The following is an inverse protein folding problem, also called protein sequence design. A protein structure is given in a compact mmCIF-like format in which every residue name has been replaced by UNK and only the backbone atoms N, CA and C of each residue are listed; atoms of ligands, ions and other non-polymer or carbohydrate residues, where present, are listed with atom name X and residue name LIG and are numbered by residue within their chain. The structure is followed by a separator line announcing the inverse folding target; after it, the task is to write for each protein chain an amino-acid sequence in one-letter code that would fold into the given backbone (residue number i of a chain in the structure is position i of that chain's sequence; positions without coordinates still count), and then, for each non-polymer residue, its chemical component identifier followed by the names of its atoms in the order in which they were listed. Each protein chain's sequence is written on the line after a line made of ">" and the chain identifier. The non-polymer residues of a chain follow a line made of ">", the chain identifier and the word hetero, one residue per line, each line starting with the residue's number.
data_IF_111310626513
#
_entry.id   IF_111310626513
#
_cell.length_a   1.000
_cell.length_b   1.000
_cell.length_c   1.000
_cell.angle_alpha   90.00
_cell.angle_beta   90.00
_cell.angle_gamma   90.00
#
_symmetry.space_group_name_H-M   'P 1'
#
loop_
_entity.id
_entity.type
_entity.pdbx_description
1 polymer ?
#
# COMPACT_ATOMS: atom_id res chain seq x y z
N UNK A 1 7.51 15.51 28.63
CA UNK A 1 6.36 14.08 28.54
C UNK A 1 7.48 12.97 28.31
N UNK A 2 7.89 11.89 29.28
CA UNK A 2 8.47 11.15 29.09
C UNK A 2 8.47 10.01 27.94
N UNK A 3 9.99 9.84 27.14
CA UNK A 3 10.19 9.09 26.15
C UNK A 3 8.86 7.83 26.23
N UNK A 4 9.05 6.97 27.74
CA UNK A 4 8.87 5.67 27.94
C UNK A 4 7.22 5.43 27.64
N UNK A 5 6.55 6.66 27.50
CA UNK A 5 4.68 7.16 27.46
C UNK A 5 4.67 6.73 25.53
N UNK A 6 5.82 6.91 24.85
CA UNK A 6 5.34 6.67 23.55
C UNK A 6 5.92 5.45 22.69
N UNK A 7 6.80 5.27 23.47
CA UNK A 7 7.11 3.73 22.85
C UNK A 7 6.01 2.89 23.24
N UNK A 8 5.44 2.94 24.34
CA UNK A 8 3.96 2.12 24.90
C UNK A 8 3.22 2.38 23.94
N UNK A 9 2.84 3.25 23.70
CA UNK A 9 1.84 3.57 22.69
C UNK A 9 2.05 2.95 21.25
N UNK A 10 3.03 3.07 20.66
CA UNK A 10 3.61 2.66 19.73
C UNK A 10 3.54 1.32 19.22
N UNK A 11 3.72 0.34 20.54
CA UNK A 11 3.68 -0.69 20.93
C UNK A 11 2.07 -1.65 20.65
N UNK A 12 1.42 -0.44 21.44
CA UNK A 12 -0.16 -1.46 21.30
C UNK A 12 -1.03 -0.67 19.75
N UNK A 13 -0.51 0.23 18.99
CA UNK A 13 -0.62 0.89 18.31
C UNK A 13 -0.43 -0.86 17.29
N UNK A 14 0.85 -0.96 17.23
CA UNK A 14 0.99 -2.29 16.14
C UNK A 14 0.70 -3.33 16.35
N UNK A 15 0.23 -3.75 17.74
CA UNK A 15 -0.49 -5.41 18.02
C UNK A 15 -1.86 -4.57 17.59
N UNK A 16 -2.40 -3.63 17.48
CA UNK A 16 -4.00 -3.43 16.85
C UNK A 16 -3.56 -3.41 15.52
N UNK A 17 -2.67 -2.83 14.83
CA UNK A 17 -2.82 -3.08 13.39
C UNK A 17 -2.79 -4.64 12.77
N UNK A 18 -1.84 -5.19 13.77
CA UNK A 18 -1.64 -6.98 13.56
C UNK A 18 -3.05 -7.15 13.85
N UNK A 19 -3.64 -7.23 14.98
CA UNK A 19 -4.89 -8.01 14.82
C UNK A 19 -6.09 -7.23 13.96
N UNK A 20 -5.95 -6.02 13.46
CA UNK A 20 -6.74 -5.86 12.06
C UNK A 20 -6.18 -7.01 10.92
N UNK A 21 -5.48 -7.04 10.59
CA UNK A 21 -4.95 -7.86 9.75
C UNK A 21 -5.63 -9.71 9.69
N UNK A 22 -4.92 -9.87 11.02
CA UNK A 22 -5.84 -11.27 11.34
C UNK A 22 -6.85 -11.73 11.93
N UNK A 23 -7.55 -11.02 11.89
CA UNK A 23 -9.48 -10.60 12.03
C UNK A 23 -9.69 -10.62 10.07
N UNK A 24 -8.94 -9.91 9.36
CA UNK A 24 -9.46 -10.02 8.08
C UNK A 24 -8.84 -11.26 7.22
N UNK A 25 -8.53 -11.77 7.75
CA UNK A 25 -7.62 -12.97 7.30
C UNK A 25 -6.56 -12.87 6.51
N UNK A 26 -6.20 -11.30 6.45
CA UNK A 26 -5.41 -11.40 5.36
C UNK A 26 -3.56 -11.26 5.70
N UNK A 27 -2.58 -11.63 4.48
CA UNK A 27 -1.24 -11.95 4.57
C UNK A 27 -0.67 -10.04 4.78
N UNK A 28 0.47 -9.58 4.81
CA UNK A 28 0.98 -8.03 5.07
C UNK A 28 1.17 -7.67 3.91
N UNK A 29 1.36 -8.85 2.43
CA UNK A 29 1.03 -8.06 1.36
C UNK A 29 -0.59 -7.56 0.85
N UNK A 30 -1.20 -8.49 1.16
CA UNK A 30 -2.85 -8.47 1.14
C UNK A 30 -3.30 -7.48 1.66
N UNK A 31 -3.00 -6.70 3.23
CA UNK A 31 -3.23 -5.49 3.77
C UNK A 31 -2.69 -4.27 3.21
N UNK A 32 -1.49 -4.26 2.77
CA UNK A 32 -1.09 -3.17 2.36
C UNK A 32 -1.48 -2.97 0.66
N UNK A 33 -1.94 -3.87 0.31
CA UNK A 33 -2.75 -3.73 -1.23
C UNK A 33 -3.74 -3.13 -1.22
N UNK A 34 -4.59 -3.54 -0.26
CA UNK A 34 -6.13 -3.43 0.00
C UNK A 34 -6.08 -1.78 0.31
N UNK A 35 -4.79 -1.27 1.55
CA UNK A 35 -4.43 0.12 2.26
C UNK A 35 -4.05 1.04 0.94
N UNK A 36 -3.46 0.19 0.19
CA UNK A 36 -2.98 1.19 -0.96
C UNK A 36 -1.38 1.26 -0.84
N UNK A 37 -0.76 1.05 1.00
CA UNK A 37 0.64 1.43 0.89
C UNK A 37 1.54 0.27 0.66
N UNK A 38 3.28 0.78 0.80
CA UNK A 38 3.70 -0.48 0.77
C UNK A 38 4.30 -1.46 1.24
N UNK A 39 4.28 -2.68 1.30
CA UNK A 39 4.40 -3.35 1.99
C UNK A 39 5.37 -3.45 2.71
N UNK A 40 7.07 -2.51 2.95
CA UNK A 40 7.42 -2.23 3.74
C UNK A 40 7.10 -1.31 4.85
N UNK A 41 6.44 -0.06 4.64
CA UNK A 41 5.62 0.85 5.21
C UNK A 41 4.62 0.15 6.25
N UNK A 42 3.70 -0.97 5.69
CA UNK A 42 3.06 -1.74 6.57
C UNK A 42 4.02 -2.52 7.52
N UNK A 43 4.82 -3.29 7.10
CA UNK A 43 5.76 -4.06 8.13
C UNK A 43 6.29 -3.50 9.40
N UNK A 44 6.90 -1.94 8.92
CA UNK A 44 7.19 -1.50 9.89
C UNK A 44 6.21 -0.86 10.80
N UNK A 45 4.75 -0.92 10.54
CA UNK A 45 3.73 -0.57 11.33
C UNK A 45 3.25 -1.47 12.16
N UNK A 46 3.68 -3.22 11.73
CA UNK A 46 3.03 -4.18 13.04
C UNK A 46 4.32 -4.16 13.47
N UNK A 47 5.47 -3.66 13.54
CA UNK A 47 6.65 -4.00 14.23
C UNK A 47 7.47 -2.81 15.17
N UNK A 48 5.74 -1.89 15.16
CA UNK A 48 6.09 -0.96 15.83
C UNK A 48 7.26 0.19 15.87
N UNK A 49 7.69 0.17 14.42
CA UNK A 49 9.26 0.52 14.38
C UNK A 49 8.55 2.42 13.52
N UNK A 50 7.31 2.26 13.22
CA UNK A 50 6.80 3.36 12.53
C UNK A 50 5.20 3.68 12.67
N UNK A 51 5.03 5.27 13.36
CA UNK A 51 3.42 5.06 13.40
C UNK A 51 2.59 5.40 11.77
N UNK A 52 1.97 4.80 11.70
CA UNK A 52 1.19 5.17 10.18
C UNK A 52 0.78 6.33 10.49
N UNK A 53 1.10 7.14 9.12
CA UNK A 53 0.20 8.46 9.10
C UNK A 53 -1.14 8.90 9.18
N UNK A 54 -2.03 9.99 9.60
CA UNK A 54 -3.50 10.05 9.72
C UNK A 54 -4.38 9.26 8.70
N UNK A 55 -4.28 9.30 7.64
CA UNK A 55 -4.88 9.09 6.65
C UNK A 55 -4.57 7.48 6.76
N UNK A 56 -4.02 6.89 6.69
CA UNK A 56 -3.54 5.23 7.26
C UNK A 56 -4.39 4.87 8.49
N UNK A 57 -4.86 5.41 8.88
CA UNK A 57 -5.13 5.10 10.35
C UNK A 57 -6.54 5.66 9.89
N UNK A 58 -7.20 6.26 9.49
CA UNK A 58 -8.38 6.56 9.04
C UNK A 58 -9.13 5.65 8.06
N UNK A 59 -7.70 4.77 6.76
CA UNK A 59 -8.27 3.77 6.56
C UNK A 59 -8.68 2.60 7.13
N UNK A 60 -7.88 2.19 8.13
CA UNK A 60 -7.63 0.75 9.01
C UNK A 60 -9.16 0.84 9.72
N UNK A 61 -9.47 2.31 10.09
CA UNK A 61 -11.00 2.38 10.67
C UNK A 61 -11.78 1.85 9.88
N UNK A 62 -11.77 2.32 8.57
CA UNK A 62 -13.14 1.94 7.33
C UNK A 62 -13.08 0.53 7.24
N UNK A 63 -12.21 -0.69 7.20
CA UNK A 63 -11.99 -1.74 7.24
C UNK A 63 -11.92 -2.62 8.20
N UNK A 64 -12.38 -1.56 10.01
CA UNK A 64 -12.68 -2.46 10.89
C UNK A 64 -13.90 -2.73 11.22
N UNK A 65 -14.48 -3.66 11.18
CA UNK A 65 -15.55 -4.53 11.42
C UNK A 65 -16.48 -4.01 12.30
N UNK A 66 -15.34 -3.82 13.74
CA UNK A 66 -16.14 -3.88 15.08
C UNK A 66 -15.75 -2.82 15.38
N UNK A 67 -16.85 -2.48 16.40
CA UNK A 67 -16.72 -0.69 17.20
C UNK A 67 -15.68 -0.73 18.46
N UNK A 68 -15.33 -1.55 18.92
CA UNK A 68 -14.14 -1.72 19.52
C UNK A 68 -12.89 -1.44 18.75
N UNK A 69 -12.36 -2.18 17.84
CA UNK A 69 -11.23 -1.16 17.09
C UNK A 69 -11.44 0.06 16.34
N UNK A 70 -12.94 0.49 16.00
CA UNK A 70 -13.09 2.00 16.31
C UNK A 70 -12.15 2.97 17.58
N UNK A 71 -12.61 2.82 18.46
CA UNK A 71 -12.36 3.30 19.94
C UNK A 71 -10.57 3.61 19.87
N UNK A 72 -9.96 1.92 19.26
CA UNK A 72 -8.23 2.12 19.41
C UNK A 72 -7.26 3.19 18.70
N UNK A 73 -8.39 3.19 17.46
CA UNK A 73 -7.80 4.45 16.78
C UNK A 73 -7.75 5.54 16.34
N UNK A 74 -9.41 5.88 17.45
CA UNK A 74 -10.02 6.83 17.92
C UNK A 74 -9.10 7.75 18.93
N UNK A 75 -8.28 7.22 19.72
CA UNK A 75 -7.60 8.02 20.69
C UNK A 75 -6.30 8.01 20.23
N UNK A 76 -5.71 7.24 19.10
CA UNK A 76 -4.67 7.93 18.65
C UNK A 76 -4.97 10.02 17.95
N UNK A 77 -5.88 9.90 16.98
CA UNK A 77 -6.57 10.84 16.51
C UNK A 77 -6.89 12.02 17.33
N UNK A 78 -7.44 11.55 18.74
CA UNK A 78 -7.59 12.53 19.94
C UNK A 78 -6.41 12.85 20.59
N UNK A 79 -5.45 12.13 21.12
CA UNK A 79 -4.18 12.47 21.95
C UNK A 79 -3.17 13.15 20.90
N UNK A 80 -3.79 13.87 19.47
CA UNK A 80 -2.47 14.51 18.34
C UNK A 80 -3.43 15.12 18.03
N UNK A 81 -3.57 16.70 18.25
CA UNK A 81 -3.19 18.08 18.00
C UNK A 81 -1.98 18.32 17.35
N UNK A 82 -2.41 18.94 16.11
CA UNK A 82 -1.14 18.88 15.20
C UNK A 82 -0.08 18.57 15.54
N UNK A 83 1.04 17.57 15.61
CA UNK A 83 2.47 17.50 15.72
C UNK A 83 2.41 18.46 14.30
N UNK A 84 3.93 19.48 14.94
CA UNK A 84 4.06 20.85 13.93
C UNK A 84 4.76 19.90 12.46
N UNK A 85 4.60 20.14 11.43
CA UNK A 85 4.98 19.70 10.62
C UNK A 85 6.49 19.06 10.89
N UNK A 86 7.10 17.51 10.84
CA UNK A 86 8.49 17.25 10.50
C UNK A 86 8.52 17.46 9.55
N UNK A 87 9.61 18.28 9.03
CA UNK A 87 10.12 19.11 7.69
C UNK A 87 9.62 18.40 6.83
N UNK A 88 9.06 19.18 6.04
CA UNK A 88 8.40 18.75 4.85
C UNK A 88 9.63 18.29 4.50
N UNK A 89 9.93 16.90 3.62
CA UNK A 89 11.10 16.52 3.01
C UNK A 89 11.24 17.78 2.30
N UNK A 90 12.39 18.97 2.53
CA UNK A 90 12.13 19.84 2.04
C UNK A 90 12.32 19.29 0.26
N UNK A 91 11.41 19.44 -0.39
CA UNK A 91 11.10 19.74 -1.60
C UNK A 91 12.06 21.08 -1.99
N UNK A 92 13.27 21.00 -1.79
CA UNK A 92 13.89 21.32 -2.59
C UNK A 92 13.57 20.20 -3.95
N UNK A 93 12.71 20.94 -4.93
CA UNK A 93 12.66 20.53 -5.94
C UNK A 93 13.84 19.29 -6.70
N UNK A 94 13.49 18.27 -6.01
CA UNK A 94 14.61 16.71 -6.76
C UNK A 94 13.79 17.08 -7.88
N UNK A 95 14.46 17.80 -8.93
CA UNK A 95 13.95 18.05 -10.22
C UNK A 95 13.86 16.45 -10.19
N UNK A 96 11.78 16.48 -10.84
CA UNK A 96 11.41 14.83 -11.22
C UNK A 96 12.47 14.06 -11.62
N UNK A 97 12.98 13.53 -10.81
CA UNK A 97 13.87 12.44 -11.15
C UNK A 97 13.70 11.63 -11.66
N UNK A 98 14.33 12.14 -12.77
CA UNK A 98 13.80 11.41 -14.15
C UNK A 98 13.26 10.35 -14.23
N UNK A 99 12.86 10.13 -15.26
CA UNK A 99 12.36 8.67 -15.90
C UNK A 99 13.33 7.37 -15.87
N UNK A 100 12.27 6.67 -15.10
CA UNK A 100 13.07 4.96 -15.38
C UNK A 100 13.59 5.39 -16.03
N UNK A 101 15.25 4.99 -16.10
CA UNK A 101 16.44 4.90 -16.71
C UNK A 101 15.82 4.05 -18.20
N UNK A 102 16.55 3.96 -19.98
CA UNK A 102 15.92 3.44 -20.66
C UNK A 102 16.52 2.31 -20.57
N UNK A 103 17.11 1.74 -19.67
CA UNK A 103 17.95 0.39 -19.51
C UNK A 103 16.80 -0.36 -18.04
N UNK A 104 16.36 0.41 -17.30
CA UNK A 104 15.47 0.43 -16.03
C UNK A 104 14.11 -0.50 -16.77
N UNK A 105 13.53 0.66 -17.93
CA UNK A 105 12.55 0.22 -18.64
C UNK A 105 12.55 -0.80 -19.64
N UNK A 106 13.87 -1.47 -19.68
CA UNK A 106 14.46 -2.35 -20.74
C UNK A 106 14.34 -3.67 -19.52
N UNK A 107 14.52 -3.76 -18.27
CA UNK A 107 14.88 -4.80 -17.27
C UNK A 107 13.18 -4.78 -16.61
N UNK A 108 12.95 -3.75 -16.50
CA UNK A 108 11.26 -4.23 -16.13
C UNK A 108 10.24 -4.90 -16.85
N UNK A 109 10.16 -4.20 -18.34
CA UNK A 109 9.38 -4.87 -19.31
C UNK A 109 10.10 -6.56 -19.24
N UNK A 110 11.50 -7.12 -19.27
CA UNK A 110 11.81 -8.14 -19.75
C UNK A 110 11.37 -8.84 -18.34
N UNK A 111 10.96 -8.68 -17.45
CA UNK A 111 10.91 -9.15 -16.21
C UNK A 111 9.26 -9.65 -16.56
N UNK A 112 8.78 -8.46 -16.57
CA UNK A 112 7.05 -8.63 -16.75
C UNK A 112 6.69 -9.76 -18.18
N UNK A 113 7.33 -9.54 -18.96
CA UNK A 113 7.49 -10.60 -20.31
C UNK A 113 7.56 -11.90 -19.04
N UNK A 114 8.63 -12.69 -19.09
CA UNK A 114 8.98 -13.28 -18.48
C UNK A 114 7.61 -14.13 -17.32
N UNK A 115 7.43 -13.02 -16.34
CA UNK A 115 6.50 -13.23 -15.42
C UNK A 115 4.55 -13.65 -16.42
N UNK A 116 4.48 -13.25 -17.02
CA UNK A 116 3.06 -13.03 -18.00
C UNK A 116 3.39 -14.34 -18.85
N UNK A 117 4.67 -15.08 -18.99
CA UNK A 117 4.89 -16.25 -19.83
C UNK A 117 4.54 -17.26 -18.36
N UNK A 118 5.81 -17.42 -17.79
CA UNK A 118 5.04 -18.44 -16.45
C UNK A 118 3.33 -18.74 -16.09
N UNK A 119 2.98 -17.61 -15.81
CA UNK A 119 1.49 -17.49 -15.80
C UNK A 119 0.90 -17.81 -16.85
N UNK A 120 1.15 -17.71 -18.09
CA UNK A 120 0.42 -18.52 -19.40
C UNK A 120 0.58 -20.22 -19.39
N UNK A 121 1.87 -20.47 -19.23
CA UNK A 121 2.11 -22.24 -19.01
C UNK A 121 1.65 -22.44 -18.19
N UNK A 122 1.49 -21.49 -16.18
CA UNK A 122 0.65 -22.36 -15.37
C UNK A 122 -1.02 -22.46 -15.81
N UNK A 123 -1.28 -21.28 -16.12
CA UNK A 123 -2.57 -21.46 -16.89
C UNK A 123 -3.12 -22.61 -17.87
N UNK A 124 -2.55 -23.30 -18.64
CA UNK A 124 -2.49 -23.73 -19.36
C UNK A 124 -2.51 -25.31 -18.80
N UNK A 125 -1.84 -25.34 -17.71
CA UNK A 125 -1.33 -26.46 -17.07
C UNK A 125 -2.77 -26.71 -15.77
N UNK A 126 -3.74 -25.90 -15.98
CA UNK A 126 -4.76 -25.50 -15.37
C UNK A 126 -5.07 -25.10 -13.84
N UNK A 127 -3.84 -24.10 -13.51
CA UNK A 127 -3.69 -23.24 -12.30
C UNK A 127 -4.56 -22.49 -12.54
N UNK A 128 -5.92 -22.17 -11.85
CA UNK A 128 -6.78 -21.30 -11.97
C UNK A 128 -6.76 -20.25 -11.54
N UNK A 129 -5.83 -19.54 -10.49
CA UNK A 129 -5.36 -18.72 -10.29
C UNK A 129 -4.71 -18.39 -11.12
N UNK A 130 -3.57 -18.31 -11.92
CA UNK A 130 -3.01 -17.74 -12.87
C UNK A 130 -3.83 -17.55 -13.72
N UNK A 131 -4.84 -17.88 -14.55
CA UNK A 131 -6.04 -17.39 -15.12
C UNK A 131 -6.65 -16.29 -14.91
N UNK A 132 -6.64 -15.83 -13.33
CA UNK A 132 -7.65 -14.71 -12.70
C UNK A 132 -6.52 -13.93 -12.63
N UNK A 133 -5.00 -13.82 -12.32
CA UNK A 133 -4.21 -13.09 -12.49
C UNK A 133 -3.88 -12.49 -14.27
N UNK A 134 -4.01 -13.42 -15.38
CA UNK A 134 -3.67 -12.71 -15.86
C UNK A 134 -5.04 -11.73 -16.63
N UNK A 135 -6.39 -12.45 -16.53
CA UNK A 135 -7.37 -11.80 -16.70
C UNK A 135 -7.50 -10.28 -15.80
N UNK A 136 -7.45 -10.27 -14.60
CA UNK A 136 -7.10 -9.07 -13.35
C UNK A 136 -6.04 -8.22 -14.17
N UNK A 137 -4.71 -8.54 -14.33
CA UNK A 137 -3.43 -8.05 -15.42
C UNK A 137 -4.18 -7.17 -16.81
N UNK A 138 -4.90 -7.82 -17.35
CA UNK A 138 -5.31 -7.41 -18.57
C UNK A 138 -6.81 -6.30 -18.49
N UNK A 139 -7.48 -6.59 -17.40
CA UNK A 139 -8.51 -5.45 -16.91
C UNK A 139 -7.48 -4.21 -16.51
N UNK A 140 -6.43 -4.46 -15.57
CA UNK A 140 -5.59 -2.87 -15.50
C UNK A 140 -4.81 -2.30 -16.62
N UNK A 141 -4.86 -3.33 -17.85
CA UNK A 141 -4.15 -2.67 -18.74
C UNK A 141 -5.33 -1.84 -19.62
N UNK A 142 -6.07 -1.99 -19.54
CA UNK A 142 -7.28 -1.73 -20.37
C UNK A 142 -7.73 -0.59 -19.77
N UNK A 143 -7.91 -0.17 -18.32
CA UNK A 143 -7.72 1.19 -17.25
C UNK A 143 -6.38 2.13 -17.38
N UNK A 144 -5.51 1.35 -17.67
CA UNK A 144 -4.18 2.30 -17.35
C UNK A 144 -4.71 3.10 -19.58
N UNK A 145 -4.81 2.45 -19.86
CA UNK A 145 -4.79 2.77 -20.95
C UNK A 145 -6.04 3.87 -21.34
N UNK A 146 -7.49 3.76 -20.90
CA UNK A 146 -8.31 4.46 -21.08
C UNK A 146 -8.02 6.05 -19.97
N UNK A 147 -7.30 5.44 -18.78
CA UNK A 147 -6.91 6.85 -18.23
C UNK A 147 -6.26 7.47 -19.40
N UNK A 148 -5.33 7.07 -19.81
CA UNK A 148 -4.27 7.74 -20.61
C UNK A 148 -4.70 8.26 -22.14
N UNK A 149 -5.59 7.65 -22.49
CA UNK A 149 -6.72 7.99 -23.66
C UNK A 149 -7.45 9.41 -23.01
N UNK A 150 -7.78 9.12 -22.05
CA UNK A 150 -9.08 10.17 -21.56
C UNK A 150 -7.76 11.47 -21.04
N UNK A 151 -6.59 11.53 -20.74
CA UNK A 151 -5.66 12.46 -20.35
C UNK A 151 -5.08 12.85 -21.38
N UNK A 152 -4.62 12.66 -22.20
CA UNK A 152 -3.70 13.42 -23.46
C UNK A 152 -4.94 13.70 -24.62
N UNK A 153 -6.16 13.48 -24.77
CA UNK A 153 -7.07 14.66 -25.29
C UNK A 153 -6.81 14.06 -26.81
N UNK A 154 -6.74 12.90 -27.12
CA UNK A 154 -6.16 12.16 -28.22
C UNK A 154 -8.09 11.43 -28.45
N UNK A 155 -8.98 12.25 -29.07
CA UNK A 155 -10.48 12.09 -29.58
C UNK A 155 -9.77 11.62 -30.94
N UNK A 156 -10.05 10.04 -30.82
CA UNK A 156 -10.09 9.34 -32.44
C UNK A 156 -11.53 10.06 -32.83
#
# INVERSE_FOLDING_TARGET
>A
MSIETVAKKSKVLAQAIRQLREALEETQEGMARRLGCTLSGYIQWEKGRRVPGGVWVLKMMALAPDSWSRRLFQEQVLAGSPQPASPAPRTRPVARSASTTPDQRRRAKSVALEAIEILFELGEAGFRPADQKLKTLADSLNRIAGDFSRASGLKT
#
